data_IF_233648690969
#
_entry.id   IF_233648690969
#
_cell.length_a   1.000
_cell.length_b   1.000
_cell.length_c   1.000
_cell.angle_alpha   90.00
_cell.angle_beta   90.00
_cell.angle_gamma   90.00
#
_symmetry.space_group_name_H-M   'P 1'
#
loop_
_entity.id
_entity.type
_entity.pdbx_description
1 polymer ?
#
# COMPACT_ATOMS: atom_id res chain seq x y z
N UNK A 1 -7.19 -32.08 30.88
CA UNK A 1 -7.34 -31.28 29.60
C UNK A 1 -6.81 -29.67 30.00
N UNK A 2 -7.26 -29.24 31.48
CA UNK A 2 -6.76 -28.30 32.04
C UNK A 2 -5.46 -27.77 32.03
N UNK A 3 -4.25 -28.63 31.88
CA UNK A 3 -2.23 -28.80 32.12
C UNK A 3 -2.19 -28.46 31.04
N UNK A 4 -2.57 -29.33 29.78
CA UNK A 4 -1.90 -28.94 28.74
C UNK A 4 -3.05 -27.58 28.20
N UNK A 5 -4.00 -27.11 28.26
CA UNK A 5 -4.56 -25.60 27.65
C UNK A 5 -3.55 -24.57 28.18
N UNK A 6 -3.34 -24.85 30.11
CA UNK A 6 -2.43 -23.50 30.04
C UNK A 6 -1.32 -24.17 29.42
N UNK A 7 -0.66 -25.01 29.25
CA UNK A 7 0.66 -24.79 28.77
C UNK A 7 0.81 -24.33 26.86
N UNK A 8 -0.34 -24.27 26.50
CA UNK A 8 -0.33 -24.08 25.27
C UNK A 8 -0.80 -22.46 25.10
N UNK A 9 -1.67 -22.03 26.14
CA UNK A 9 -1.95 -20.70 26.45
C UNK A 9 -0.36 -20.11 26.64
N UNK A 10 0.48 -20.24 27.42
CA UNK A 10 2.09 -19.58 27.89
C UNK A 10 2.66 -19.71 26.15
N UNK A 11 2.43 -21.01 25.93
CA UNK A 11 3.57 -20.73 24.73
C UNK A 11 2.91 -19.23 23.17
N UNK A 12 1.52 -19.47 23.44
CA UNK A 12 1.05 -18.88 22.40
C UNK A 12 0.81 -17.37 22.72
N UNK A 13 0.78 -17.12 24.26
CA UNK A 13 0.88 -15.53 24.62
C UNK A 13 2.03 -14.56 24.29
N UNK A 14 3.00 -14.99 24.39
CA UNK A 14 4.20 -14.20 23.61
C UNK A 14 4.08 -14.00 22.00
N UNK A 15 3.38 -14.41 21.26
CA UNK A 15 3.03 -14.55 19.91
C UNK A 15 1.88 -13.77 19.51
N UNK A 16 0.41 -13.93 20.52
CA UNK A 16 -0.43 -12.78 20.69
C UNK A 16 -0.36 -11.75 21.54
N UNK A 17 0.61 -11.75 22.10
CA UNK A 17 1.12 -10.10 22.71
C UNK A 17 1.73 -9.32 21.43
N UNK A 18 2.98 -9.86 20.70
CA UNK A 18 3.49 -9.43 19.86
C UNK A 18 2.61 -8.89 18.62
N UNK A 19 1.56 -9.88 18.06
CA UNK A 19 0.25 -9.39 17.03
C UNK A 19 -0.64 -8.24 17.63
N UNK A 20 -0.56 -8.34 19.08
CA UNK A 20 -1.34 -7.01 19.31
C UNK A 20 -0.68 -5.86 19.23
N UNK A 21 0.85 -5.54 19.83
CA UNK A 21 1.20 -4.69 19.75
C UNK A 21 1.90 -3.88 18.09
N UNK A 22 2.10 -5.48 17.57
CA UNK A 22 1.83 -5.13 15.80
C UNK A 22 0.92 -4.28 15.08
N UNK A 23 -0.07 -5.14 15.61
CA UNK A 23 -1.61 -4.21 14.68
C UNK A 23 -1.78 -2.98 15.68
N UNK A 24 -1.51 -2.57 16.41
CA UNK A 24 -1.43 -1.12 16.92
C UNK A 24 -0.59 0.01 16.78
N UNK A 25 0.27 -0.72 16.46
CA UNK A 25 1.25 0.37 16.02
C UNK A 25 1.61 0.25 14.56
N UNK A 26 1.30 -0.54 13.89
CA UNK A 26 1.41 -0.56 12.58
C UNK A 26 1.64 0.60 11.91
N UNK A 27 2.73 1.28 10.87
CA UNK A 27 2.91 2.18 10.48
C UNK A 27 1.57 2.84 8.97
N UNK A 28 0.78 2.47 8.55
CA UNK A 28 0.18 2.06 6.72
C UNK A 28 -1.20 1.71 7.53
N UNK A 29 -1.54 1.69 8.03
CA UNK A 29 -3.09 1.45 8.78
C UNK A 29 -3.86 0.44 8.17
N UNK A 30 -2.85 -0.89 7.88
CA UNK A 30 -3.17 -2.20 7.19
C UNK A 30 -4.64 -2.97 7.95
N UNK A 31 -4.64 -2.76 9.00
CA UNK A 31 -5.49 -3.26 9.58
C UNK A 31 -6.95 -2.45 9.93
N UNK A 32 -6.71 -0.64 9.21
CA UNK A 32 -7.87 -0.08 9.37
C UNK A 32 -8.23 -0.02 10.68
N UNK A 33 -7.60 0.37 12.01
CA UNK A 33 -7.63 0.77 13.32
C UNK A 33 -7.39 2.02 13.08
N UNK A 34 -6.98 2.66 12.65
CA UNK A 34 -5.62 3.94 12.75
C UNK A 34 -6.78 5.00 11.99
N UNK A 35 -7.52 5.82 12.90
CA UNK A 35 -7.86 7.23 11.59
C UNK A 35 -6.54 8.07 11.73
N UNK A 36 -5.67 8.07 12.29
CA UNK A 36 -5.24 8.95 12.56
C UNK A 36 -3.18 8.63 12.29
N UNK A 37 -2.18 9.80 11.97
CA UNK A 37 -0.77 9.07 12.19
C UNK A 37 -0.72 7.90 11.10
N UNK A 38 -1.15 7.50 10.51
CA UNK A 38 -0.20 6.69 9.09
C UNK A 38 0.09 7.83 8.05
N UNK A 39 1.12 7.60 6.82
CA UNK A 39 1.47 7.51 5.95
C UNK A 39 0.62 7.06 4.53
N UNK A 40 -0.70 8.06 4.32
CA UNK A 40 -2.00 8.00 3.23
C UNK A 40 -0.85 7.75 1.78
N UNK A 41 0.14 8.71 1.57
CA UNK A 41 0.60 8.68 0.70
C UNK A 41 1.80 7.80 0.00
N UNK A 42 2.36 6.65 1.11
CA UNK A 42 2.99 5.14 0.77
C UNK A 42 2.52 4.36 0.15
N UNK A 43 3.36 4.07 -0.85
CA UNK A 43 2.88 3.11 -2.29
C UNK A 43 1.65 1.75 -1.25
N UNK A 44 2.02 0.99 -0.04
CA UNK A 44 1.53 0.17 0.03
C UNK A 44 0.08 0.73 0.34
N UNK A 45 -0.05 1.45 0.95
CA UNK A 45 -1.57 1.73 1.34
C UNK A 45 -2.32 2.66 0.07
N UNK A 46 -1.46 2.97 -1.11
CA UNK A 46 -2.39 3.10 -2.45
C UNK A 46 -2.64 1.78 -3.13
N UNK A 47 -1.63 0.88 -3.10
CA UNK A 47 -2.23 -0.08 -3.42
C UNK A 47 -3.07 -0.91 -2.76
N UNK A 48 -3.30 -1.24 -1.47
CA UNK A 48 -4.41 -1.46 -0.66
C UNK A 48 -5.80 -0.78 -0.71
N UNK A 49 -5.68 0.39 -0.69
CA UNK A 49 -6.84 1.03 -0.82
C UNK A 49 -7.33 0.45 -2.74
N UNK A 50 -6.68 0.97 -3.79
CA UNK A 50 -6.89 0.42 -4.84
C UNK A 50 -7.82 -0.93 -4.65
N UNK A 51 -6.88 -2.03 -4.09
CA UNK A 51 -7.81 -3.27 -4.34
C UNK A 51 -8.80 -3.59 -3.37
N UNK A 52 -9.22 -2.79 -2.27
CA UNK A 52 -10.49 -2.61 -1.73
C UNK A 52 -11.30 -2.11 -2.85
N UNK A 53 -11.08 -0.92 -3.40
CA UNK A 53 -11.59 -0.28 -4.88
C UNK A 53 -11.49 0.11 -5.82
N UNK A 54 -11.66 -0.64 -6.67
CA UNK A 54 -10.77 -0.43 -7.68
C UNK A 54 -11.19 0.41 -8.36
N UNK A 55 -11.27 1.56 -9.15
CA UNK A 55 -12.11 2.68 -9.73
C UNK A 55 -11.56 2.13 -11.28
N UNK A 56 -12.37 2.69 -11.94
CA UNK A 56 -12.39 2.90 -13.51
C UNK A 56 -11.01 3.94 -14.09
N UNK A 57 -10.72 4.67 -13.58
CA UNK A 57 -9.63 5.49 -14.09
C UNK A 57 -8.65 5.97 -12.93
N UNK A 58 -7.52 5.99 -13.41
CA UNK A 58 -6.52 6.20 -12.76
C UNK A 58 -5.39 7.43 -12.37
N UNK A 59 -4.60 7.66 -11.70
CA UNK A 59 -3.46 8.50 -11.81
C UNK A 59 -2.26 7.64 -11.28
N UNK A 60 -1.51 7.91 -11.91
CA UNK A 60 -0.18 7.13 -11.64
C UNK A 60 1.05 8.36 -11.96
N UNK A 61 2.51 8.21 -11.30
CA UNK A 61 3.46 8.86 -11.34
C UNK A 61 3.90 9.23 -9.93
N UNK A 62 5.12 10.04 -9.86
CA UNK A 62 5.87 10.51 -8.78
C UNK A 62 4.82 11.51 -7.74
N UNK A 63 6.10 11.52 -6.75
CA UNK A 63 5.34 12.84 -5.45
C UNK A 63 4.72 14.03 -5.95
N UNK A 64 4.69 14.20 -7.07
CA UNK A 64 3.62 15.43 -7.83
C UNK A 64 2.37 15.30 -8.20
N UNK A 65 2.03 14.05 -8.30
CA UNK A 65 0.35 13.47 -8.69
C UNK A 65 0.17 13.19 -7.29
N UNK A 66 1.39 12.35 -6.45
CA UNK A 66 0.57 11.98 -4.99
C UNK A 66 -0.31 13.34 -4.40
N UNK A 67 0.06 14.07 -4.38
CA UNK A 67 -0.34 15.02 -3.07
C UNK A 67 -2.13 15.47 -4.26
N UNK A 68 -2.69 15.43 -5.30
CA UNK A 68 -3.56 16.21 -5.21
C UNK A 68 -4.80 15.34 -4.44
N UNK A 69 -5.63 16.23 -4.76
CA UNK A 69 -7.40 16.17 -3.74
C UNK A 69 -8.14 15.34 -4.57
N UNK A 70 -8.18 14.18 -4.45
CA UNK A 70 -9.06 12.94 -5.06
C UNK A 70 -10.48 13.13 -5.45
N UNK A 71 -10.86 14.37 -4.29
CA UNK A 71 -12.05 14.70 -4.75
C UNK A 71 -12.83 15.73 -5.53
N UNK A 72 -11.84 16.53 -5.67
CA UNK A 72 -11.69 17.36 -6.62
C UNK A 72 -11.11 17.14 -7.96
N UNK A 73 -10.71 16.08 -8.12
CA UNK A 73 -9.73 15.46 -9.49
C UNK A 73 -11.12 14.66 -9.58
N UNK A 74 -12.12 13.67 -9.82
CA UNK A 74 -13.03 12.97 -9.01
C UNK A 74 -14.32 13.46 -9.88
N UNK A 75 -14.49 15.19 -9.37
CA UNK A 75 -15.53 16.16 -9.60
C UNK A 75 -15.50 16.67 -11.22
N UNK A 76 -14.10 16.76 -11.13
CA UNK A 76 -12.97 17.49 -12.35
C UNK A 76 -13.46 16.50 -13.72
N UNK A 77 -13.44 15.28 -13.77
CA UNK A 77 -13.57 14.03 -14.37
C UNK A 77 -14.94 13.16 -14.41
N UNK A 78 -15.77 13.55 -13.73
CA UNK A 78 -17.16 13.03 -13.55
C UNK A 78 -17.48 11.58 -12.74
N UNK A 79 -16.00 11.07 -12.33
CA UNK A 79 -16.16 9.56 -11.93
C UNK A 79 -15.21 9.17 -10.99
N UNK A 80 -15.01 8.49 -9.94
CA UNK A 80 -14.10 8.51 -8.96
C UNK A 80 -12.89 7.73 -9.61
N UNK A 81 -11.63 8.09 -8.77
CA UNK A 81 -10.35 8.11 -9.28
C UNK A 81 -9.71 7.63 -8.49
N UNK A 82 -8.73 6.69 -9.04
CA UNK A 82 -8.11 5.76 -8.07
C UNK A 82 -6.35 6.45 -8.11
N UNK A 83 -6.36 6.58 -7.12
CA UNK A 83 -4.64 7.50 -6.62
C UNK A 83 -3.35 6.17 -6.45
N UNK A 84 -3.02 5.66 -7.57
CA UNK A 84 -1.67 5.11 -7.78
C UNK A 84 0.02 5.15 -7.81
N UNK A 85 -0.12 7.03 -7.58
CA UNK A 85 0.83 7.18 -7.82
C UNK A 85 1.56 7.77 -6.25
N UNK A 86 2.86 7.52 -5.68
CA UNK A 86 3.41 7.86 -4.79
C UNK A 86 4.77 8.54 -4.25
N UNK A 87 5.17 8.90 -3.27
CA UNK A 87 6.84 9.72 -3.24
C UNK A 87 7.92 9.07 -3.99
N UNK A 88 8.47 9.10 -4.88
CA UNK A 88 9.67 9.04 -5.54
C UNK A 88 9.49 7.41 -6.41
N UNK A 89 8.29 7.32 -6.65
CA UNK A 89 8.63 6.25 -7.81
C UNK A 89 8.92 6.88 -9.31
N UNK A 90 9.33 5.42 -9.61
CA UNK A 90 10.50 5.17 -10.45
C UNK A 90 9.60 4.90 -11.87
N UNK A 91 9.97 5.87 -12.79
CA UNK A 91 8.70 4.80 -14.09
C UNK A 91 8.73 3.32 -14.34
N UNK A 92 9.53 2.41 -13.96
CA UNK A 92 9.18 0.87 -13.93
C UNK A 92 8.40 0.83 -12.95
N UNK A 93 8.03 1.38 -12.00
CA UNK A 93 7.16 0.75 -10.84
C UNK A 93 5.64 1.53 -10.75
N UNK A 94 5.79 3.16 -11.66
CA UNK A 94 4.72 3.14 -12.44
C UNK A 94 4.05 2.14 -13.44
N UNK A 95 4.61 1.23 -14.28
CA UNK A 95 4.28 0.47 -15.00
C UNK A 95 3.79 -0.89 -14.26
N UNK A 96 4.44 -1.19 -13.36
CA UNK A 96 4.30 -2.45 -12.45
C UNK A 96 3.19 -1.97 -11.93
N UNK A 97 2.55 -0.64 -11.59
CA UNK A 97 1.60 -0.70 -10.76
C UNK A 97 -0.06 -0.22 -12.28
N UNK A 98 0.29 -0.20 -12.93
CA UNK A 98 -0.39 -0.23 -14.27
C UNK A 98 -0.79 -1.39 -14.63
N UNK A 99 0.38 -2.26 -14.60
CA UNK A 99 -0.23 -4.18 -14.83
C UNK A 99 -1.11 -4.73 -13.49
N UNK A 100 -0.62 -4.15 -12.55
CA UNK A 100 -1.46 -4.44 -11.30
C UNK A 100 -3.04 -3.71 -11.29
N UNK A 101 -2.91 -2.73 -11.85
CA UNK A 101 -4.24 -1.74 -11.83
C UNK A 101 -5.26 -3.22 -12.91
N UNK A 102 -4.75 -3.06 -14.06
CA UNK A 102 -5.18 -3.64 -14.89
C UNK A 102 -5.63 -5.20 -14.82
N UNK A 103 -4.79 -6.13 -13.91
CA UNK A 103 -5.45 -7.04 -12.97
C UNK A 103 -6.39 -7.32 -12.41
N UNK A 104 -6.15 -6.02 -11.13
CA UNK A 104 -7.45 -5.86 -10.60
C UNK A 104 -8.35 -5.57 -10.86
N UNK A 105 -8.48 -4.89 -12.07
CA UNK A 105 -9.90 -3.67 -12.69
C UNK A 105 -10.33 -4.21 -14.30
N UNK A 106 -10.61 -5.03 -14.50
CA UNK A 106 -10.94 -4.98 -15.98
C UNK A 106 -11.14 -4.36 -16.93
N UNK A 107 -11.90 -3.69 -16.07
CA UNK A 107 -12.51 -2.44 -16.37
C UNK A 107 -12.02 -1.25 -16.35
N UNK A 108 -11.15 -1.04 -16.34
CA UNK A 108 -10.05 0.17 -16.64
C UNK A 108 -10.05 1.18 -17.65
N UNK A 109 -10.21 2.10 -17.58
CA UNK A 109 -10.57 2.77 -18.87
C UNK A 109 -9.25 4.30 -19.27
N UNK A 110 -9.13 4.63 -18.35
CA UNK A 110 -8.61 6.23 -18.49
C UNK A 110 -7.05 5.85 -17.38
N UNK A 111 -5.82 6.18 -17.42
CA UNK A 111 -4.91 6.46 -16.88
C UNK A 111 -4.39 7.70 -17.27
N UNK A 112 -4.10 8.59 -16.11
CA UNK A 112 -3.93 9.80 -15.96
C UNK A 112 -2.07 10.19 -15.42
N UNK A 113 -1.00 9.95 -16.42
CA UNK A 113 -0.27 9.64 -15.72
C UNK A 113 1.23 10.50 -15.97
N UNK A 114 1.91 10.97 -14.86
CA UNK A 114 2.72 12.14 -14.51
C UNK A 114 4.27 11.85 -15.04
N UNK A 115 4.56 11.84 -16.30
CA UNK A 115 5.89 11.41 -16.45
C UNK A 115 6.84 12.85 -15.83
N UNK A 116 7.77 12.36 -15.09
CA UNK A 116 8.65 13.58 -14.80
C UNK A 116 9.90 13.01 -15.14
N UNK A 117 10.23 14.24 -15.93
CA UNK A 117 11.79 14.25 -16.56
C UNK A 117 13.14 12.96 -15.76
N UNK A 118 13.19 13.22 -14.69
CA UNK A 118 14.28 12.18 -13.90
C UNK A 118 14.10 10.61 -14.14
N UNK A 119 12.49 10.54 -13.93
CA UNK A 119 12.17 9.57 -13.74
C UNK A 119 12.18 8.57 -14.95
N UNK A 120 12.51 9.35 -16.44
CA UNK A 120 13.08 8.63 -17.56
C UNK A 120 14.56 8.42 -17.35
N UNK A 121 14.91 8.45 -16.80
CA UNK A 121 16.47 8.02 -16.69
C UNK A 121 16.65 6.94 -15.97
N UNK A 122 17.20 5.96 -16.40
CA UNK A 122 17.65 4.60 -16.59
C UNK A 122 18.26 4.25 -15.42
N UNK A 123 19.08 5.08 -14.46
CA UNK A 123 20.13 5.29 -13.36
C UNK A 123 18.51 5.19 -12.17
N UNK A 124 17.40 5.98 -12.38
CA UNK A 124 16.71 6.05 -11.21
C UNK A 124 15.51 4.38 -11.81
N UNK A 125 16.36 3.31 -11.77
CA UNK A 125 15.47 2.33 -11.79
C UNK A 125 15.28 1.61 -10.45
N UNK A 126 14.09 1.38 -9.77
CA UNK A 126 13.45 0.54 -8.50
C UNK A 126 12.71 -0.37 -8.54
N UNK A 127 13.15 -1.31 -7.62
CA UNK A 127 12.61 -2.62 -7.75
C UNK A 127 11.76 -3.00 -6.61
N UNK A 128 10.56 -2.54 -6.10
CA UNK A 128 9.91 -2.62 -4.83
C UNK A 128 8.62 -2.93 -5.27
N UNK A 129 7.92 -2.68 -6.42
CA UNK A 129 6.58 -3.40 -6.80
C UNK A 129 6.33 -4.61 -6.19
N UNK A 130 6.89 -5.67 -6.81
CA UNK A 130 6.90 -7.15 -6.30
C UNK A 130 6.75 -7.27 -4.77
N UNK A 131 7.47 -6.57 -4.07
CA UNK A 131 7.60 -6.66 -2.60
C UNK A 131 6.19 -5.99 -2.24
N UNK A 132 5.85 -5.02 -2.49
CA UNK A 132 4.91 -4.23 -2.04
C UNK A 132 3.13 -4.81 -2.60
N UNK A 133 3.17 -5.52 -3.57
CA UNK A 133 2.11 -6.08 -3.85
C UNK A 133 1.72 -7.34 -3.12
N UNK A 134 3.05 -8.03 -2.94
CA UNK A 134 3.01 -9.14 -1.69
C UNK A 134 2.64 -9.26 -0.20
N UNK A 135 3.07 -7.83 0.08
CA UNK A 135 2.96 -7.37 1.21
C UNK A 135 1.04 -7.25 1.65
N UNK A 136 0.59 -6.23 0.71
CA UNK A 136 -0.33 -5.79 0.08
C UNK A 136 -1.83 -6.68 0.34
N UNK A 137 -1.20 -7.70 -0.45
CA UNK A 137 -2.69 -8.87 -0.63
C UNK A 137 -2.00 -10.16 0.93
N UNK A 138 -1.10 -10.08 1.36
CA UNK A 138 -1.22 -11.64 2.51
C UNK A 138 -0.53 -10.36 3.68
N UNK A 139 -1.39 -10.39 4.41
CA UNK A 139 -1.24 -10.02 6.03
C UNK A 139 -0.34 -10.85 6.72
N UNK A 140 0.41 -11.50 6.79
CA UNK A 140 1.48 -12.52 7.22
C UNK A 140 2.35 -12.13 6.96
N UNK A 141 2.72 -11.57 5.28
CA UNK A 141 3.49 -11.19 4.41
C UNK A 141 4.18 -9.56 5.06
N UNK A 142 3.23 -9.35 5.30
CA UNK A 142 2.94 -7.70 6.33
C UNK A 142 3.69 -7.76 7.30
N UNK A 143 2.93 -8.61 8.59
CA UNK A 143 3.33 -8.67 9.66
C UNK A 143 4.90 -8.99 9.77
N UNK A 144 5.29 -10.22 9.17
CA UNK A 144 6.48 -10.62 9.34
C UNK A 144 7.60 -9.88 8.38
N UNK A 145 7.39 -8.97 7.80
CA UNK A 145 8.02 -7.75 6.73
C UNK A 145 8.95 -6.77 8.22
N UNK A 146 10.13 -6.78 7.85
CA UNK A 146 11.44 -6.54 8.65
C UNK A 146 11.76 -4.80 9.00
N UNK A 147 10.83 -4.89 7.38
CA UNK A 147 11.38 -2.80 7.16
C UNK A 147 10.22 -2.22 8.46
N UNK A 148 8.21 -2.83 8.00
CA UNK A 148 7.40 -2.62 9.05
C UNK A 148 7.72 -2.51 10.41
N UNK A 149 8.43 -3.60 10.98
CA UNK A 149 8.82 -4.10 11.87
C UNK A 149 9.76 -3.05 12.38
N UNK A 150 10.67 -2.56 11.43
CA UNK A 150 11.76 -1.37 12.56
C UNK A 150 10.48 0.33 12.17
N UNK A 151 9.83 0.28 11.20
CA UNK A 151 9.06 1.53 11.25
C UNK A 151 8.20 1.19 12.26
N UNK A 152 6.98 0.51 12.60
CA UNK A 152 6.43 0.41 13.98
C UNK A 152 7.22 0.91 15.16
N UNK A 153 8.90 1.08 15.32
CA UNK A 153 9.68 1.22 16.81
C UNK A 153 9.33 2.90 16.37
N UNK A 154 9.75 3.21 15.16
CA UNK A 154 10.13 4.90 15.26
C UNK A 154 8.72 5.65 15.23
#
# INVERSE_FOLDING_TARGET
>A
MSRLLKKLFFIFLPIGVYLGIFVYFEPYNYFGIKTKNYDPDSAIVRVRNYMQDPADVIILGDSRMAHFDMDTVGDLVGEPVGQLSFGGAAFNESMDLLEFAMDKNPNLKTVYFGASFYTLNESYYKDRMSSIEKTAENPFAYILNFNYNIEMLN
#
